data_IF_345577981885
#
_entry.id   IF_345577981885
#
_cell.length_a   1.000
_cell.length_b   1.000
_cell.length_c   1.000
_cell.angle_alpha   90.00
_cell.angle_beta   90.00
_cell.angle_gamma   90.00
#
_symmetry.space_group_name_H-M   'P 1'
#
loop_
_entity.id
_entity.type
_entity.pdbx_description
1 polymer ?
#
# COMPACT_ATOMS: atom_id res chain seq x y z
N UNK A 1 6.24 5.71 -9.26
CA UNK A 1 5.84 5.51 -8.87
C UNK A 1 6.76 4.51 -7.50
N UNK A 2 7.87 4.59 -7.67
CA UNK A 2 8.56 3.50 -6.80
C UNK A 2 9.36 4.14 -5.23
N UNK A 3 9.13 5.38 -4.75
CA UNK A 3 9.57 5.92 -4.06
C UNK A 3 7.93 5.64 -3.10
N UNK A 4 6.59 5.55 -3.47
CA UNK A 4 5.71 5.34 -2.43
C UNK A 4 5.94 3.94 -1.77
N UNK A 5 6.06 2.67 -3.32
CA UNK A 5 6.67 1.77 -3.03
C UNK A 5 7.61 1.39 -2.16
N UNK A 6 8.71 2.14 -2.14
CA UNK A 6 9.79 1.87 -1.08
C UNK A 6 9.47 2.15 0.27
N UNK A 7 8.62 3.21 0.99
CA UNK A 7 7.87 3.83 1.86
C UNK A 7 7.20 3.13 2.58
N UNK A 8 6.74 2.11 1.97
CA UNK A 8 5.21 1.00 2.31
C UNK A 8 6.47 -0.20 2.49
N UNK A 9 7.19 -0.50 1.82
CA UNK A 9 7.77 -1.59 1.68
C UNK A 9 8.99 -1.74 3.03
N UNK A 10 9.96 -0.30 3.13
CA UNK A 10 10.57 -0.17 4.73
C UNK A 10 9.43 -0.10 5.65
N UNK A 11 8.30 0.36 5.98
CA UNK A 11 7.35 0.35 6.52
C UNK A 11 6.71 -1.20 6.82
N UNK A 12 6.57 -1.93 5.98
CA UNK A 12 6.20 -3.67 6.71
C UNK A 12 7.33 -4.57 6.86
N UNK A 13 8.47 -3.65 6.73
CA UNK A 13 9.90 -4.48 7.68
C UNK A 13 10.01 -6.13 7.14
N UNK A 14 9.82 -7.14 8.13
CA UNK A 14 9.64 -8.15 8.29
C UNK A 14 8.64 -9.09 7.99
N UNK A 15 7.29 -8.41 7.81
CA UNK A 15 5.95 -9.26 7.75
C UNK A 15 5.77 -9.26 5.92
N UNK A 16 6.63 -8.52 5.23
CA UNK A 16 6.78 -8.96 3.84
C UNK A 16 7.98 -10.61 3.21
N UNK A 17 8.49 -10.62 4.31
CA UNK A 17 9.60 -11.93 4.51
C UNK A 17 8.86 -13.04 4.11
N UNK A 18 7.33 -13.80 5.23
CA UNK A 18 7.09 -14.81 5.72
C UNK A 18 5.89 -15.17 4.98
N UNK A 19 4.69 -14.38 5.10
CA UNK A 19 3.49 -14.98 5.11
C UNK A 19 2.52 -14.12 3.53
N UNK A 20 3.21 -12.91 2.80
CA UNK A 20 2.78 -12.44 1.85
C UNK A 20 3.42 -12.82 0.53
N UNK A 21 2.52 -13.72 -0.41
CA UNK A 21 3.03 -13.93 -1.39
C UNK A 21 2.38 -13.02 -2.66
N UNK A 22 1.81 -12.30 -2.63
CA UNK A 22 1.23 -11.34 -3.15
C UNK A 22 0.67 -10.02 -2.53
N UNK A 23 0.77 -8.79 -2.22
CA UNK A 23 -0.17 -7.43 -1.85
C UNK A 23 -0.18 -6.80 -2.73
N UNK A 24 -1.46 -6.50 -3.12
CA UNK A 24 -2.08 -5.34 -3.65
C UNK A 24 -2.56 -4.33 -2.87
N UNK A 25 -1.18 -3.53 -2.79
CA UNK A 25 -1.82 -1.99 -1.77
C UNK A 25 -2.60 -0.97 -2.78
N UNK A 26 -3.00 0.13 -2.43
CA UNK A 26 -3.53 1.33 -3.06
C UNK A 26 -3.10 2.15 -1.57
N UNK A 27 -2.44 3.30 -2.23
CA UNK A 27 -2.02 4.16 -1.42
C UNK A 27 -2.49 5.33 -2.21
N UNK A 28 -3.81 5.76 -1.42
CA UNK A 28 -4.65 6.10 -1.59
C UNK A 28 -4.44 8.01 -1.22
N UNK A 29 -4.88 8.91 -1.05
CA UNK A 29 -5.10 10.20 -0.66
C UNK A 29 -6.26 10.14 0.26
N UNK A 30 -6.82 10.67 1.42
CA UNK A 30 -8.02 11.28 1.72
C UNK A 30 -9.06 11.19 0.92
N UNK A 31 -8.84 12.05 0.06
CA UNK A 31 -9.64 12.99 -1.39
C UNK A 31 -9.81 11.63 -2.10
N UNK A 32 -9.29 10.77 -2.63
CA UNK A 32 -8.87 9.83 -3.74
C UNK A 32 -9.65 8.79 -2.68
N UNK A 33 -9.49 7.97 -1.77
CA UNK A 33 -10.62 7.08 -0.93
C UNK A 33 -11.96 7.42 -0.75
N UNK A 34 -12.28 8.65 -0.09
CA UNK A 34 -13.88 9.60 -0.20
C UNK A 34 -14.37 9.06 -1.67
N UNK A 35 -13.62 9.40 -2.65
CA UNK A 35 -13.92 9.03 -4.35
C UNK A 35 -14.46 7.11 -4.69
N UNK A 36 -13.58 6.80 -4.20
CA UNK A 36 -13.88 5.36 -4.55
C UNK A 36 -14.40 4.82 -3.80
N UNK A 37 -15.37 4.92 -2.05
CA UNK A 37 -16.03 4.34 -1.24
C UNK A 37 -17.56 5.36 -1.65
N UNK A 38 -17.86 6.06 -2.66
CA UNK A 38 -18.91 6.57 -3.19
C UNK A 38 -18.87 6.01 -4.63
N UNK A 39 -18.58 4.91 -4.92
CA UNK A 39 -18.79 4.21 -5.78
C UNK A 39 -19.48 2.50 -5.68
#
# INVERSE_FOLDING_TARGET
>A
MIAQHRMVYDALGDRMKGEIHALSMRTLTPEQWAREQAA
#
